data_IF_802549965765
#
_entry.id   IF_802549965765
#
_cell.length_a   1.000
_cell.length_b   1.000
_cell.length_c   1.000
_cell.angle_alpha   90.00
_cell.angle_beta   90.00
_cell.angle_gamma   90.00
#
_symmetry.space_group_name_H-M   'P 1'
#
loop_
_entity.id
_entity.type
_entity.pdbx_description
1 polymer ?
#
# COMPACT_ATOMS: atom_id res chain seq x y z
N UNK A 1 -47.54 5.63 -28.70
CA UNK A 1 -46.06 4.90 -29.03
C UNK A 1 -45.20 4.79 -28.16
N UNK A 2 -45.04 3.03 -28.03
CA UNK A 2 -44.21 2.43 -27.12
C UNK A 2 -43.17 2.67 -27.60
N UNK A 3 -42.10 3.43 -27.06
CA UNK A 3 -40.69 3.36 -26.16
C UNK A 3 -40.22 1.66 -25.78
N UNK A 4 -39.79 1.04 -27.47
CA UNK A 4 -38.56 -0.22 -27.12
C UNK A 4 -37.91 0.00 -26.10
N UNK A 5 -37.63 -0.62 -25.01
CA UNK A 5 -36.34 -0.75 -23.84
C UNK A 5 -35.35 -1.09 -24.87
N UNK A 6 -33.95 -0.67 -24.85
CA UNK A 6 -32.86 -0.59 -25.66
C UNK A 6 -32.01 -1.69 -24.96
N UNK A 7 -32.01 -2.70 -26.22
CA UNK A 7 -31.71 -4.75 -25.66
C UNK A 7 -30.24 -4.63 -25.24
N UNK A 8 -30.45 -5.36 -24.36
CA UNK A 8 -29.42 -6.24 -23.90
C UNK A 8 -28.09 -6.41 -24.51
N UNK A 9 -26.53 -5.69 -24.49
CA UNK A 9 -25.48 -5.37 -24.96
C UNK A 9 -25.03 -6.83 -24.77
N UNK A 10 -25.22 -7.61 -26.43
CA UNK A 10 -24.25 -9.23 -26.17
C UNK A 10 -22.94 -8.86 -26.46
N UNK A 11 -22.04 -9.37 -24.97
CA UNK A 11 -20.53 -9.96 -24.91
C UNK A 11 -19.58 -9.77 -26.11
N UNK A 12 -19.25 -8.27 -25.48
CA UNK A 12 -17.98 -8.20 -26.74
C UNK A 12 -16.58 -9.15 -26.25
N UNK A 13 -16.16 -9.73 -27.10
CA UNK A 13 -14.45 -10.74 -26.60
C UNK A 13 -14.25 -9.62 -25.75
N UNK A 14 -13.31 -9.94 -25.26
CA UNK A 14 -12.56 -8.81 -24.24
C UNK A 14 -11.43 -8.58 -25.12
N UNK A 15 -11.65 -7.36 -25.88
CA UNK A 15 -10.32 -6.53 -26.30
C UNK A 15 -8.94 -6.83 -25.99
N UNK A 16 -8.02 -7.41 -26.55
CA UNK A 16 -6.92 -7.89 -25.90
C UNK A 16 -6.38 -6.81 -25.49
N UNK A 17 -6.44 -5.42 -25.37
CA UNK A 17 -5.83 -4.35 -25.13
C UNK A 17 -6.21 -4.13 -23.71
N UNK A 18 -7.23 -4.35 -23.05
CA UNK A 18 -7.91 -4.58 -21.70
C UNK A 18 -7.34 -5.45 -21.13
N UNK A 19 -7.56 -6.46 -21.33
CA UNK A 19 -6.54 -7.97 -20.81
C UNK A 19 -5.62 -7.78 -20.33
N UNK A 20 -4.00 -7.51 -20.73
CA UNK A 20 -3.34 -6.66 -20.85
C UNK A 20 -2.81 -5.43 -19.89
N UNK A 21 -4.07 -4.74 -19.84
CA UNK A 21 -3.73 -3.22 -18.86
C UNK A 21 -3.67 -3.85 -17.49
N UNK A 22 -5.50 -4.98 -17.69
CA UNK A 22 -5.74 -5.55 -16.20
C UNK A 22 -4.07 -6.55 -15.62
N UNK A 23 -3.58 -6.74 -16.72
CA UNK A 23 -2.54 -7.94 -16.09
C UNK A 23 -1.03 -7.11 -15.67
N UNK A 24 -1.01 -6.09 -16.28
CA UNK A 24 0.18 -4.61 -15.64
C UNK A 24 -0.12 -4.20 -14.41
N UNK A 25 -1.73 -3.75 -14.13
CA UNK A 25 -2.28 -3.10 -12.77
C UNK A 25 -1.77 -4.55 -11.76
N UNK A 26 -2.15 -5.46 -12.19
CA UNK A 26 -1.63 -6.91 -11.31
C UNK A 26 -0.69 -6.87 -10.98
N UNK A 27 0.43 -6.50 -12.05
CA UNK A 27 2.07 -6.73 -11.69
C UNK A 27 2.29 -5.81 -10.57
N UNK A 28 1.69 -4.33 -11.16
CA UNK A 28 2.56 -3.40 -10.61
C UNK A 28 1.59 -3.24 -8.81
N UNK A 29 0.64 -3.51 -8.63
CA UNK A 29 0.20 -3.95 -7.67
C UNK A 29 0.98 -4.98 -6.10
N UNK A 30 0.86 -6.17 -6.90
CA UNK A 30 2.25 -6.92 -6.42
C UNK A 30 3.43 -6.60 -6.13
N UNK A 31 3.94 -5.74 -7.03
CA UNK A 31 5.56 -5.17 -7.09
C UNK A 31 5.34 -4.35 -6.06
N UNK A 32 4.27 -3.35 -5.48
CA UNK A 32 4.34 -2.75 -4.83
C UNK A 32 3.55 -2.65 -2.98
N UNK A 33 3.00 -4.00 -3.33
CA UNK A 33 2.82 -4.40 -1.96
C UNK A 33 3.67 -5.39 -1.67
N UNK A 34 4.83 -5.77 -2.39
CA UNK A 34 6.00 -6.91 -1.80
C UNK A 34 7.30 -5.89 -1.23
N UNK A 35 7.31 -4.67 -1.94
CA UNK A 35 7.89 -3.44 -1.68
C UNK A 35 7.89 -2.94 -0.25
N UNK A 36 6.54 -3.16 0.14
CA UNK A 36 5.90 -2.34 1.14
C UNK A 36 6.23 -3.01 2.16
N UNK A 37 6.19 -4.40 2.17
CA UNK A 37 6.18 -6.22 3.06
C UNK A 37 7.53 -5.85 3.50
N UNK A 38 8.19 -5.62 2.60
CA UNK A 38 10.08 -5.78 2.39
C UNK A 38 10.52 -4.77 3.37
N UNK A 39 9.94 -3.30 2.65
CA UNK A 39 10.54 -2.41 3.90
C UNK A 39 9.98 -2.28 5.27
N UNK A 40 8.89 -2.65 5.35
CA UNK A 40 8.26 -2.62 6.90
C UNK A 40 9.27 -4.03 7.88
N UNK A 41 9.51 -4.91 7.17
CA UNK A 41 10.24 -6.27 7.58
C UNK A 41 11.69 -5.61 7.84
N UNK A 42 12.50 -4.84 7.09
CA UNK A 42 13.92 -4.48 7.03
C UNK A 42 14.05 -3.80 8.29
N UNK A 43 12.96 -2.49 8.23
CA UNK A 43 12.88 -1.31 9.40
C UNK A 43 12.88 -2.43 10.53
N UNK A 44 11.85 -3.27 10.71
CA UNK A 44 11.64 -4.00 12.10
C UNK A 44 12.45 -4.86 12.12
N UNK A 45 13.67 -5.17 11.78
CA UNK A 45 14.81 -5.81 12.17
C UNK A 45 15.94 -5.34 12.38
N UNK A 46 15.74 -3.66 12.25
CA UNK A 46 17.04 -2.74 13.09
C UNK A 46 17.77 -2.31 11.91
N UNK A 47 17.59 -2.60 10.77
CA UNK A 47 18.05 -2.17 9.27
C UNK A 47 17.74 -0.67 9.35
N UNK A 48 18.71 0.00 9.01
CA UNK A 48 18.36 1.32 8.76
C UNK A 48 17.81 1.49 7.11
N UNK A 49 16.79 1.87 6.83
CA UNK A 49 16.12 2.28 5.61
C UNK A 49 16.15 3.71 5.44
N UNK A 50 16.30 4.32 4.05
CA UNK A 50 16.05 5.35 3.83
C UNK A 50 14.56 5.24 2.88
N UNK A 51 13.69 6.60 3.54
CA UNK A 51 12.63 6.93 2.63
C UNK A 51 12.48 7.37 1.41
N UNK A 52 11.98 6.46 0.49
CA UNK A 52 11.98 7.05 -1.11
C UNK A 52 11.83 8.30 -1.03
N UNK A 53 11.14 9.25 -0.64
CA UNK A 53 10.39 9.97 -1.72
C UNK A 53 11.47 11.10 -0.80
N UNK A 54 12.15 11.52 0.38
CA UNK A 54 12.77 12.34 1.06
C UNK A 54 14.70 11.75 1.39
N UNK A 55 14.99 10.84 1.26
CA UNK A 55 15.96 10.11 1.21
C UNK A 55 16.49 10.02 2.63
N UNK A 56 15.33 10.49 3.68
CA UNK A 56 15.90 10.76 5.07
C UNK A 56 15.27 9.00 5.82
N UNK A 57 16.38 9.15 7.02
CA UNK A 57 16.07 7.64 7.38
C UNK A 57 14.43 7.45 8.24
N UNK A 58 13.90 5.75 7.68
CA UNK A 58 12.96 5.79 8.51
C UNK A 58 12.91 5.64 10.35
N UNK A 59 12.13 6.50 10.50
CA UNK A 59 12.27 6.14 12.26
C UNK A 59 10.65 4.86 12.60
N UNK A 60 10.99 3.96 14.08
CA UNK A 60 9.99 3.07 14.23
C UNK A 60 9.65 3.91 15.70
N UNK A 61 8.39 3.72 15.58
CA UNK A 61 7.85 4.16 17.01
C UNK A 61 7.31 2.53 17.64
N UNK A 62 7.65 2.41 18.59
CA UNK A 62 7.19 1.00 19.35
C UNK A 62 6.39 1.13 20.06
N UNK A 63 5.12 0.46 20.48
CA UNK A 63 4.33 0.80 22.08
C UNK A 63 4.45 0.95 23.16
N UNK A 64 5.97 0.54 23.32
CA UNK A 64 6.54 1.26 25.02
C UNK A 64 7.05 2.68 24.67
N UNK A 65 7.14 3.31 23.62
CA UNK A 65 7.09 4.79 23.28
C UNK A 65 6.03 5.59 23.08
N UNK A 66 5.07 4.88 23.08
CA UNK A 66 4.23 5.94 22.91
C UNK A 66 3.33 6.88 23.83
N UNK A 67 3.56 7.94 23.21
CA UNK A 67 2.70 8.97 24.22
C UNK A 67 0.84 9.12 23.91
N UNK A 68 0.01 9.41 24.82
CA UNK A 68 -1.59 9.73 24.68
C UNK A 68 -1.75 9.94 23.02
N UNK A 69 -2.51 9.18 22.65
CA UNK A 69 -2.81 9.34 21.42
C UNK A 69 -1.92 9.33 19.76
N UNK A 70 -0.60 8.70 20.15
CA UNK A 70 -0.12 8.25 19.18
C UNK A 70 -0.31 7.00 19.13
N UNK A 71 -0.16 6.12 17.59
CA UNK A 71 -0.17 4.82 17.25
C UNK A 71 1.28 4.22 16.96
N UNK A 72 1.60 3.12 16.97
CA UNK A 72 3.16 2.45 16.83
C UNK A 72 2.94 2.46 15.21
N UNK A 73 4.06 2.96 14.63
CA UNK A 73 4.18 2.73 13.26
C UNK A 73 6.01 3.04 12.80
N UNK A 74 5.90 2.84 11.27
CA UNK A 74 7.34 3.54 10.64
C UNK A 74 7.10 4.65 9.69
N UNK A 75 7.98 5.71 9.87
CA UNK A 75 7.58 7.11 9.35
C UNK A 75 8.77 7.80 9.37
N UNK A 76 8.72 8.55 8.22
CA UNK A 76 10.03 9.44 7.76
C UNK A 76 9.24 10.87 8.37
N UNK A 77 10.35 11.90 8.90
CA UNK A 77 9.90 13.44 9.40
C UNK A 77 9.46 14.43 8.46
N UNK A 78 9.77 14.00 7.28
CA UNK A 78 8.94 14.69 6.74
C UNK A 78 7.06 14.58 5.99
N UNK A 79 7.07 13.22 6.54
CA UNK A 79 5.88 12.43 6.14
C UNK A 79 5.52 11.78 4.65
N UNK A 80 6.76 11.76 4.17
CA UNK A 80 6.37 11.07 3.03
C UNK A 80 6.27 9.51 3.08
N UNK A 81 6.63 9.14 4.30
CA UNK A 81 6.39 7.52 4.54
C UNK A 81 5.53 8.11 5.67
N UNK A 82 4.36 7.43 6.04
CA UNK A 82 3.75 7.35 7.47
C UNK A 82 3.11 5.80 7.66
N UNK A 83 3.30 5.00 7.91
CA UNK A 83 2.43 3.35 8.30
C UNK A 83 2.41 3.01 9.66
N UNK A 84 0.78 3.42 10.02
CA UNK A 84 0.48 3.00 11.71
C UNK A 84 0.63 0.97 11.38
N UNK A 85 1.04 0.47 12.36
CA UNK A 85 1.74 -0.57 12.42
C UNK A 85 0.17 -1.13 13.79
N UNK A 86 -0.09 -1.91 13.42
CA UNK A 86 -1.67 -2.84 14.47
C UNK A 86 -0.12 -3.58 15.05
N UNK A 87 0.16 -3.31 16.47
CA UNK A 87 1.05 -3.62 17.38
C UNK A 87 0.22 -3.58 18.69
N UNK A 88 0.43 -5.19 19.35
CA UNK A 88 -0.48 -5.41 20.81
C UNK A 88 1.17 -5.00 21.13
N UNK A 89 1.08 -4.43 22.68
CA UNK A 89 2.08 -4.79 23.97
C UNK A 89 1.61 -5.91 24.72
N UNK A 90 2.74 -7.08 24.19
CA UNK A 90 2.52 -8.28 25.32
C UNK A 90 3.12 -7.49 26.66
N UNK A 91 2.63 -6.95 27.46
CA UNK A 91 3.42 -6.81 28.74
C UNK A 91 3.48 -7.76 29.36
#
# INVERSE_FOLDING_TARGET
>A
MTIAEPETDKTAAPDASNSRRFAEIGKLTANSFNAQKQLIKRVLKGQSVSCAGCRQPLNVLLPEQLKPGQKPGIFCKKGCTDIELDMEAYG
#
